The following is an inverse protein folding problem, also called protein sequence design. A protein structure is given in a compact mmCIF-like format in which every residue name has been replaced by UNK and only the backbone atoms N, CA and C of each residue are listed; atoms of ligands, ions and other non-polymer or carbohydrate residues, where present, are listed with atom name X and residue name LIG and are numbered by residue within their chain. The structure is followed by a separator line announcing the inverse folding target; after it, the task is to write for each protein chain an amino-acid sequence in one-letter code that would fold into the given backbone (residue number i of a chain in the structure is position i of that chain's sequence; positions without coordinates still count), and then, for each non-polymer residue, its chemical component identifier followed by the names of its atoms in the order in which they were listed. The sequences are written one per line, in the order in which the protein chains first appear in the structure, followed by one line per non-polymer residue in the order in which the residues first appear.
data_IF_100214663904
#
_entry.id   IF_100214663904
#
_cell.length_a   1.000
_cell.length_b   1.000
_cell.length_c   1.000
_cell.angle_alpha   90.00
_cell.angle_beta   90.00
_cell.angle_gamma   90.00
#
_symmetry.space_group_name_H-M   'P 1'
#
loop_
_entity.id
_entity.type
_entity.pdbx_description
1 polymer ?
#
# COMPACT_ATOMS: atom_id res chain seq x y z
N UNK A 1 -12.77 -5.44 -33.35
CA UNK A 1 -12.33 -6.09 -31.90
C UNK A 1 -11.76 -5.15 -31.40
N UNK A 2 -12.25 -4.71 -30.24
CA UNK A 2 -12.19 -3.24 -29.59
C UNK A 2 -10.17 -4.03 -28.53
N UNK A 3 -9.53 -3.60 -28.69
CA UNK A 3 -8.74 -4.16 -28.77
C UNK A 3 -8.22 -3.30 -26.62
N UNK A 4 -8.68 -3.59 -25.77
CA UNK A 4 -8.68 -3.76 -24.50
C UNK A 4 -6.81 -3.91 -23.93
N UNK A 5 -6.09 -2.76 -23.76
CA UNK A 5 -5.23 -3.45 -22.58
C UNK A 5 -5.10 -3.46 -21.53
N UNK A 6 -5.06 -4.69 -21.45
CA UNK A 6 -4.27 -4.71 -19.70
C UNK A 6 -2.87 -4.75 -19.31
N UNK A 7 -3.04 -4.09 -18.20
CA UNK A 7 -1.91 -4.14 -17.29
C UNK A 7 -1.64 -4.98 -16.18
N UNK A 8 -0.76 -5.81 -15.49
CA UNK A 8 -0.91 -6.26 -14.67
C UNK A 8 -0.05 -6.21 -13.74
N UNK A 9 0.27 -6.15 -12.57
CA UNK A 9 0.73 -6.21 -11.26
C UNK A 9 1.89 -4.88 -10.61
N UNK A 10 2.68 -4.86 -10.54
CA UNK A 10 3.63 -3.73 -9.79
C UNK A 10 4.30 -3.29 -11.32
N UNK A 11 4.69 -1.92 -10.82
CA UNK A 11 5.77 -1.66 -11.66
C UNK A 11 7.62 -2.35 -11.59
N UNK A 12 7.66 -2.54 -9.80
CA UNK A 12 8.50 -3.29 -9.72
C UNK A 12 8.44 -4.30 -8.61
N UNK A 13 8.48 -5.23 -8.22
CA UNK A 13 8.36 -6.36 -7.14
C UNK A 13 9.93 -6.87 -6.60
N UNK A 14 9.38 -6.50 -5.34
CA UNK A 14 10.66 -6.59 -4.28
C UNK A 14 10.54 -8.03 -3.71
N UNK A 15 10.92 -8.84 -3.64
CA UNK A 15 10.84 -9.59 -2.83
C UNK A 15 12.50 -10.68 -1.78
N UNK A 16 12.20 -10.17 -0.50
CA UNK A 16 13.46 -11.01 -0.39
C UNK A 16 13.19 -11.18 1.43
N UNK A 17 13.85 -11.90 2.22
CA UNK A 17 14.09 -12.31 3.90
C UNK A 17 14.35 -10.55 4.54
N UNK A 18 15.21 -10.00 3.53
CA UNK A 18 15.46 -8.32 4.39
C UNK A 18 15.11 -7.42 3.41
N UNK A 19 14.16 -7.45 2.37
CA UNK A 19 13.58 -6.51 1.55
C UNK A 19 13.17 -5.11 2.11
N UNK A 20 13.00 -4.85 3.44
CA UNK A 20 12.91 -3.66 3.96
C UNK A 20 13.93 -2.66 3.54
N UNK A 21 15.40 -3.25 3.36
CA UNK A 21 16.53 -2.54 3.08
C UNK A 21 16.58 -2.05 1.81
N UNK A 22 15.46 -2.08 1.03
CA UNK A 22 15.76 -1.35 -0.12
C UNK A 22 14.81 -0.59 -0.77
N UNK A 23 13.99 0.04 0.95
CA UNK A 23 12.87 0.95 0.78
C UNK A 23 13.61 2.25 0.63
N UNK A 24 14.80 2.83 0.98
CA UNK A 24 15.49 3.47 0.95
C UNK A 24 15.49 4.20 -0.28
N UNK A 25 16.35 3.19 -1.18
CA UNK A 25 16.28 3.59 -2.66
C UNK A 25 15.60 3.32 -3.49
N UNK A 26 14.32 2.96 -2.79
CA UNK A 26 13.23 2.54 -3.97
C UNK A 26 12.32 3.92 -3.75
N UNK A 27 12.26 4.63 -2.89
CA UNK A 27 11.69 6.04 -2.00
C UNK A 27 12.64 7.21 -3.06
N UNK A 28 14.01 7.00 -3.36
CA UNK A 28 14.42 7.94 -3.99
C UNK A 28 14.30 7.64 -5.42
N UNK A 29 14.21 7.10 -5.97
CA UNK A 29 13.39 6.74 -7.28
C UNK A 29 12.56 7.59 -7.64
N UNK A 30 11.52 7.61 -7.02
CA UNK A 30 10.12 8.24 -7.05
C UNK A 30 10.42 9.57 -6.31
N UNK A 31 10.95 9.66 -5.40
CA UNK A 31 10.91 11.46 -4.85
C UNK A 31 11.72 11.47 -3.92
N UNK A 32 12.16 12.57 -2.82
CA UNK A 32 13.02 13.07 -2.14
C UNK A 32 11.73 12.92 -0.44
N UNK A 33 10.75 12.87 -0.54
CA UNK A 33 10.01 12.97 0.69
C UNK A 33 9.01 12.13 0.76
N UNK A 34 8.94 11.36 1.93
CA UNK A 34 7.70 9.91 2.25
C UNK A 34 7.02 10.46 2.50
N UNK A 35 5.84 10.15 2.58
CA UNK A 35 4.35 9.99 3.78
C UNK A 35 4.34 8.67 3.69
N UNK A 36 4.19 8.40 5.21
CA UNK A 36 3.86 7.04 5.80
C UNK A 36 2.14 7.04 5.94
N UNK A 37 1.40 5.51 5.36
CA UNK A 37 0.30 5.32 5.96
C UNK A 37 0.02 4.22 6.10
N UNK A 38 0.24 3.92 7.65
CA UNK A 38 -0.07 2.62 8.06
C UNK A 38 -0.79 2.46 9.67
N UNK A 39 -1.32 1.18 9.39
CA UNK A 39 -1.91 0.61 10.67
C UNK A 39 -1.20 0.72 11.67
N UNK A 40 -1.43 0.52 12.78
CA UNK A 40 -1.23 0.72 14.03
C UNK A 40 0.05 -0.52 14.41
N UNK A 41 -0.47 -1.55 14.15
CA UNK A 41 0.49 -3.22 14.27
C UNK A 41 1.59 -2.86 13.09
N UNK A 42 1.17 -2.40 12.33
CA UNK A 42 2.30 -2.31 11.22
C UNK A 42 3.63 -1.46 11.45
N UNK A 43 2.92 -0.29 12.01
CA UNK A 43 3.64 0.80 12.49
C UNK A 43 4.39 0.31 13.91
N UNK A 44 3.99 -0.75 14.92
CA UNK A 44 4.96 -1.00 16.19
C UNK A 44 5.97 -2.28 15.34
N UNK A 45 4.94 -2.88 14.51
CA UNK A 45 6.09 -4.39 13.64
C UNK A 45 7.61 -3.14 13.22
N UNK A 46 7.48 -2.36 12.10
CA UNK A 46 8.13 -1.59 11.69
C UNK A 46 9.08 -0.68 12.46
N UNK A 47 9.00 -0.65 14.14
CA UNK A 47 9.75 0.13 14.69
C UNK A 47 10.40 -1.22 15.42
N UNK A 48 9.70 -2.38 15.74
CA UNK A 48 10.94 -3.43 15.62
C UNK A 48 11.84 -3.89 14.67
N UNK A 49 11.57 -3.57 13.54
CA UNK A 49 12.42 -3.88 12.41
C UNK A 49 13.53 -2.59 11.81
N UNK A 50 13.67 -1.77 13.16
CA UNK A 50 14.61 -0.47 12.76
C UNK A 50 14.44 0.47 11.23
N UNK A 51 12.85 0.40 11.08
CA UNK A 51 12.46 0.82 9.34
C UNK A 51 12.75 2.53 9.74
N UNK A 52 12.35 3.32 10.84
CA UNK A 52 12.47 4.02 11.70
C UNK A 52 13.89 5.34 12.15
N UNK A 53 15.00 4.18 12.71
CA UNK A 53 15.78 4.07 13.06
C UNK A 53 17.48 4.80 12.30
N UNK A 54 17.15 4.79 10.59
CA UNK A 54 17.89 4.79 10.12
C UNK A 54 17.80 6.08 9.34
N UNK A 55 19.11 7.08 9.41
CA UNK A 55 19.26 8.75 8.91
C UNK A 55 19.21 8.63 7.48
N UNK A 56 17.38 8.71 6.79
CA UNK A 56 17.41 8.73 5.50
C UNK A 56 17.99 10.23 5.02
N UNK A 57 18.23 10.84 5.77
CA UNK A 57 18.32 12.27 4.83
C UNK A 57 16.60 12.74 3.86
N UNK A 58 15.64 11.74 4.07
CA UNK A 58 14.57 12.12 3.46
C UNK A 58 13.61 12.80 4.58
N UNK A 59 12.73 13.57 4.31
CA UNK A 59 11.63 14.27 5.08
C UNK A 59 10.74 13.54 4.92
N UNK A 60 9.99 12.69 6.17
CA UNK A 60 9.14 12.26 6.13
C UNK A 60 7.88 12.48 7.40
N UNK A 61 7.02 11.94 6.81
CA UNK A 61 5.82 12.34 8.22
C UNK A 61 4.97 10.56 8.03
N UNK A 62 4.31 10.63 9.25
CA UNK A 62 4.06 8.77 9.45
C UNK A 62 2.32 9.64 9.58
N UNK A 63 1.32 8.59 8.90
CA UNK A 63 0.22 8.89 9.25
C UNK A 63 -0.17 7.46 9.45
N UNK A 64 -1.08 7.18 11.11
CA UNK A 64 -1.49 6.02 12.01
C UNK A 64 -3.07 5.75 11.28
N UNK A 65 -3.49 4.84 10.90
CA UNK A 65 -4.77 4.51 10.53
C UNK A 65 -5.10 3.55 11.23
N UNK A 66 -6.86 3.81 11.95
CA UNK A 66 -7.51 2.27 11.77
C UNK A 66 -9.02 2.49 11.23
N UNK A 67 -9.73 1.61 11.21
CA UNK A 67 -10.56 1.04 10.65
C UNK A 67 -11.04 0.54 9.26
N UNK A 68 -11.90 0.98 8.46
CA UNK A 68 -12.18 0.45 7.13
C UNK A 68 -12.11 2.00 6.02
N UNK A 69 -11.27 1.36 5.18
CA UNK A 69 -11.56 3.00 3.76
C UNK A 69 -12.77 3.21 3.66
N UNK A 70 -12.87 4.32 4.05
CA UNK A 70 -14.28 5.00 3.73
C UNK A 70 -13.85 6.49 2.78
N UNK A 71 -15.15 7.10 1.80
CA UNK A 71 -14.66 7.95 1.60
C UNK A 71 -14.50 9.44 2.18
N UNK A 72 -14.91 9.36 3.33
CA UNK A 72 -14.45 10.24 4.43
C UNK A 72 -12.57 10.31 4.59
N UNK A 73 -12.25 8.61 4.97
CA UNK A 73 -11.03 8.67 5.58
C UNK A 73 -10.02 9.07 4.48
N UNK A 74 -10.43 8.12 2.49
CA UNK A 74 -9.52 8.89 2.08
C UNK A 74 -9.71 10.36 1.62
N UNK A 75 -10.51 11.18 1.76
CA UNK A 75 -10.41 12.88 1.81
C UNK A 75 -9.46 12.78 3.14
N UNK A 76 -9.84 12.60 4.33
CA UNK A 76 -8.53 12.96 4.97
C UNK A 76 -7.50 12.74 5.38
N UNK A 77 -7.17 11.81 4.27
CA UNK A 77 -5.47 11.16 4.07
C UNK A 77 -5.07 11.99 3.15
N UNK A 78 -5.95 12.74 2.25
CA UNK A 78 -5.30 13.30 0.89
C UNK A 78 -5.01 15.02 1.45
N UNK A 79 -5.89 15.55 2.48
CA UNK A 79 -5.76 16.58 2.73
C UNK A 79 -4.26 16.69 3.82
N UNK A 80 -4.19 15.52 4.17
CA UNK A 80 -2.47 15.32 5.51
C UNK A 80 -1.76 15.66 4.55
N UNK A 81 -1.92 14.33 3.15
CA UNK A 81 -0.75 14.16 2.01
C UNK A 81 -0.70 15.88 1.94
N UNK A 82 -1.35 16.58 1.50
CA UNK A 82 -1.55 17.82 0.45
C UNK A 82 -0.88 18.72 1.62
N UNK A 83 -1.09 19.03 2.96
CA UNK A 83 -0.39 19.49 3.66
C UNK A 83 1.20 19.28 3.84
N UNK A 84 1.59 18.00 4.27
CA UNK A 84 2.65 17.44 4.27
C UNK A 84 3.63 17.99 2.95
N UNK A 85 3.39 18.23 1.79
CA UNK A 85 3.27 18.32 0.41
C UNK A 85 3.63 20.05 0.84
N UNK A 86 2.64 20.55 0.77
CA UNK A 86 2.96 22.17 0.40
C UNK A 86 4.17 22.35 2.31
N UNK A 87 3.97 21.68 3.52
CA UNK A 87 5.91 22.37 4.23
C UNK A 87 6.74 21.76 3.49
N UNK A 88 7.01 20.48 2.81
CA UNK A 88 8.61 19.86 2.08
C UNK A 88 8.55 20.36 0.87
N UNK A 89 7.88 21.55 0.10
CA UNK A 89 7.99 22.36 -1.08
C UNK A 89 7.39 22.75 -1.76
N UNK A 90 6.27 22.79 -1.65
CA UNK A 90 4.70 22.95 -2.34
C UNK A 90 4.45 21.60 -3.10
N UNK A 91 3.27 22.23 -3.86
CA UNK A 91 2.40 21.01 -4.27
C UNK A 91 2.95 20.13 -5.11
N UNK A 92 3.71 20.91 -5.65
CA UNK A 92 5.07 20.14 -6.60
C UNK A 92 6.14 19.33 -6.07
N UNK A 93 6.15 19.16 -4.56
CA UNK A 93 7.47 18.42 -4.32
C UNK A 93 7.29 16.71 -4.29
N UNK A 94 8.83 16.66 -4.74
CA UNK A 94 8.28 15.12 -4.81
C UNK A 94 8.55 14.02 -4.07
N UNK A 95 7.09 13.77 -3.70
CA UNK A 95 6.93 12.78 -2.70
C UNK A 95 6.19 11.79 -2.89
N UNK A 96 7.05 10.41 -2.29
CA UNK A 96 6.37 9.54 -2.03
C UNK A 96 5.17 8.71 -1.29
N UNK A 97 3.98 8.31 -1.26
CA UNK A 97 3.12 7.49 -0.96
C UNK A 97 3.79 6.47 0.14
N UNK A 98 3.80 5.62 0.96
CA UNK A 98 4.37 4.44 1.05
C UNK A 98 3.21 3.66 2.26
N UNK A 99 2.42 2.66 1.84
CA UNK A 99 1.60 1.99 2.25
C UNK A 99 1.96 0.98 3.17
N UNK A 100 1.66 0.66 4.13
CA UNK A 100 2.39 -0.34 4.85
C UNK A 100 1.29 -1.34 6.28
N UNK A 101 0.87 -2.32 5.82
CA UNK A 101 0.27 -2.94 6.39
C UNK A 101 -1.12 -4.14 5.66
N UNK A 102 -2.06 -4.42 6.15
CA UNK A 102 -2.92 -5.19 5.13
C UNK A 102 -3.65 -4.87 4.31
N UNK A 103 -4.83 -5.40 3.70
CA UNK A 103 -5.51 -5.15 2.80
C UNK A 103 -6.49 -3.92 2.65
N UNK A 104 -6.84 -3.33 3.78
CA UNK A 104 -7.89 -2.28 4.39
C UNK A 104 -6.89 -0.91 3.81
N UNK A 105 -5.66 -0.82 4.00
CA UNK A 105 -4.42 -0.05 4.29
C UNK A 105 -3.90 -0.06 2.97
N UNK A 106 -4.27 -1.10 2.26
CA UNK A 106 -3.10 -1.21 0.77
C UNK A 106 -4.56 -0.78 -0.18
N UNK A 107 -5.67 -0.94 0.26
CA UNK A 107 -6.87 -0.18 -0.51
C UNK A 107 -6.89 1.79 -0.76
N UNK A 108 -6.35 1.72 1.20
CA UNK A 108 -6.88 3.03 1.36
C UNK A 108 -5.32 4.48 0.81
N UNK A 109 -4.21 3.26 0.82
CA UNK A 109 -2.93 3.68 0.16
C UNK A 109 -3.23 4.34 -1.35
N UNK A 110 -3.88 2.76 -1.99
CA UNK A 110 -3.71 2.92 -2.95
C UNK A 110 -4.77 4.22 -4.08
N UNK A 111 -5.66 4.10 -3.40
CA UNK A 111 -7.02 5.12 -3.53
C UNK A 111 -6.50 6.91 -3.30
N UNK A 112 -5.69 7.03 -2.24
CA UNK A 112 -5.05 8.38 -1.83
C UNK A 112 -4.12 8.58 -2.82
N UNK A 113 -3.17 7.72 -3.60
CA UNK A 113 -2.06 7.89 -4.41
C UNK A 113 -2.60 8.38 -5.53
N UNK A 114 -3.65 7.61 -6.55
CA UNK A 114 -4.22 8.05 -7.30
C UNK A 114 -4.92 9.02 -7.26
N UNK A 115 -5.59 9.37 -6.47
CA UNK A 115 -6.51 10.90 -6.31
C UNK A 115 -5.25 12.16 -6.49
N UNK A 116 -4.50 11.51 -5.58
CA UNK A 116 -3.25 12.63 -5.62
C UNK A 116 -2.49 13.04 -6.61
N UNK A 117 -1.92 11.90 -7.49
CA UNK A 117 -1.03 11.47 -8.67
C UNK A 117 0.34 11.57 -8.02
N UNK A 118 0.59 10.48 -6.79
CA UNK A 118 1.67 10.71 -6.44
C UNK A 118 2.49 8.82 -6.35
N UNK A 119 3.47 8.97 -6.82
CA UNK A 119 4.30 7.30 -6.56
C UNK A 119 3.76 6.68 -5.47
N UNK A 120 3.29 5.29 -5.45
CA UNK A 120 3.09 4.63 -4.19
C UNK A 120 4.20 2.94 -4.00
N UNK A 121 4.33 3.03 -3.21
CA UNK A 121 5.69 1.90 -2.89
C UNK A 121 4.14 1.37 -1.70
N UNK A 122 4.39 0.17 -1.97
CA UNK A 122 3.13 -1.10 -0.54
C UNK A 122 4.42 -2.38 -0.19
N UNK A 123 4.52 -1.92 1.22
CA UNK A 123 4.53 -2.79 1.83
C UNK A 123 3.42 -3.72 2.72
N UNK A 124 3.09 -5.11 2.17
CA UNK A 124 2.46 -5.59 3.15
C UNK A 124 2.86 -6.38 3.81
N UNK A 125 2.18 -6.38 5.05
CA UNK A 125 2.28 -7.22 6.42
C UNK A 125 1.69 -8.62 6.93
N UNK A 126 0.63 -8.82 5.14
CA UNK A 126 -0.07 -9.90 5.31
C UNK A 126 -0.26 -10.27 4.21
N UNK A 127 -0.47 -11.64 3.54
CA UNK A 127 -0.61 -12.63 2.59
C UNK A 127 -2.03 -12.57 2.33
N UNK A 128 -3.05 -12.53 3.06
CA UNK A 128 -4.09 -12.75 3.26
C UNK A 128 -4.72 -12.31 1.78
N UNK A 129 -4.65 -11.49 1.23
CA UNK A 129 -5.56 -10.94 0.19
C UNK A 129 -4.06 -10.37 -1.09
N UNK A 130 -4.82 -10.38 -2.23
CA UNK A 130 -3.76 -9.98 -3.64
C UNK A 130 -4.19 -8.19 -3.34
N UNK A 131 -4.72 -7.83 -2.31
CA UNK A 131 -4.52 -6.23 -2.42
C UNK A 131 -3.32 -5.19 -2.38
N UNK A 132 -2.23 -5.89 -2.02
CA UNK A 132 -1.14 -4.98 -2.55
C UNK A 132 -0.35 -5.23 -4.10
N UNK A 133 -1.45 -6.34 -5.11
CA UNK A 133 -0.51 -6.31 -6.42
C UNK A 133 -1.97 -5.83 -7.08
N UNK A 134 -3.39 -5.82 -6.82
CA UNK A 134 -4.29 -5.55 -7.74
C UNK A 134 -4.39 -3.87 -7.70
N UNK A 135 -5.31 -3.72 -9.08
CA UNK A 135 -4.60 -1.90 -9.63
C UNK A 135 -6.33 -2.00 -9.29
N UNK A 136 -6.86 -1.84 -8.04
CA UNK A 136 -8.37 -1.51 -7.31
C UNK A 136 -8.29 -1.62 -5.52
N UNK A 137 -9.13 -0.85 -5.34
CA UNK A 137 -9.04 -0.74 -4.09
C UNK A 137 -10.66 -0.64 -3.80
N UNK A 138 -11.03 -1.52 -2.52
CA UNK A 138 -12.45 -1.65 -2.08
C UNK A 138 -12.64 -0.09 -1.00
N UNK A 139 -13.77 0.51 -1.29
CA UNK A 139 -14.21 1.81 0.16
C UNK A 139 -15.35 1.21 1.01
N UNK A 140 -15.25 1.07 1.89
CA UNK A 140 -16.53 0.45 3.10
C UNK A 140 -17.29 1.64 3.46
N UNK A 141 -18.48 1.44 4.04
CA UNK A 141 -18.97 1.90 5.07
C UNK A 141 -18.45 2.03 6.23
N UNK A 142 -18.99 2.83 7.14
CA UNK A 142 -18.70 3.04 8.32
C UNK A 142 -18.78 1.39 9.44
N UNK A 143 -20.04 1.07 8.76
CA UNK A 143 -19.92 -0.62 9.51
C UNK A 143 -19.51 -1.59 8.69
N UNK A 144 -18.47 -1.74 7.78
CA UNK A 144 -17.83 -2.25 7.10
C UNK A 144 -18.61 -3.00 5.61
N UNK A 145 -19.28 -2.77 5.17
CA UNK A 145 -19.95 -3.19 3.79
C UNK A 145 -19.06 -2.38 3.03
N UNK A 146 -19.27 -3.30 1.87
CA UNK A 146 -18.48 -2.89 0.46
C UNK A 146 -19.68 -1.45 -0.03
N UNK A 147 -18.96 -0.03 -0.67
CA UNK A 147 -19.58 0.49 -0.68
C UNK A 147 -19.13 0.71 -2.33
N UNK A 148 -18.16 0.70 -2.72
CA UNK A 148 -17.48 1.07 -3.35
C UNK A 148 -16.15 0.38 -3.94
N UNK A 149 -16.00 0.29 -5.22
CA UNK A 149 -14.63 -0.49 -5.76
C UNK A 149 -13.89 0.49 -7.14
N UNK A 150 -12.90 1.21 -6.70
CA UNK A 150 -12.19 1.77 -7.58
C UNK A 150 -11.17 1.43 -8.34
N UNK A 151 -11.39 1.52 -9.34
CA UNK A 151 -10.32 0.74 -10.59
C UNK A 151 -8.87 1.89 -11.30
N UNK A 152 -8.02 1.40 -10.85
CA UNK A 152 -7.37 2.40 -11.32
C UNK A 152 -6.38 1.68 -12.74
N UNK A 153 -5.88 2.64 -13.72
CA UNK A 153 -5.42 2.50 -14.98
C UNK A 153 -3.66 2.37 -14.46
N UNK A 154 -3.54 3.09 -13.57
CA UNK A 154 -1.77 3.34 -13.46
C UNK A 154 -1.53 1.90 -11.96
N UNK A 155 -0.67 1.14 -12.71
CA UNK A 155 0.11 0.26 -11.83
C UNK A 155 0.70 0.77 -10.39
N UNK A 156 0.43 0.25 -9.41
CA UNK A 156 1.35 0.08 -8.45
C UNK A 156 2.96 0.77 -8.92
N UNK A 157 3.99 1.25 -8.33
CA UNK A 157 4.98 1.73 -8.85
C UNK A 157 5.65 0.66 -8.54
N UNK A 158 5.50 0.21 -6.51
CA UNK A 158 6.20 -0.99 -6.64
C UNK A 158 5.83 -1.63 -5.17
N UNK A 159 6.32 -2.92 -5.08
CA UNK A 159 5.61 -3.43 -4.19
C UNK A 159 6.90 -4.56 -3.25
N UNK A 160 6.70 -4.36 -2.03
CA UNK A 160 7.89 -4.42 -1.25
C UNK A 160 7.76 -5.37 -0.58
N UNK A 161 8.07 -6.86 -0.50
CA UNK A 161 7.41 -8.07 0.86
C UNK A 161 8.96 -8.19 1.14
N UNK A 162 8.69 -8.50 2.23
CA UNK A 162 9.71 -8.73 3.14
C UNK A 162 9.27 -9.57 4.12
N UNK A 163 10.23 -11.32 3.70
CA UNK A 163 9.68 -12.13 4.23
C UNK A 163 9.76 -12.59 5.69
N UNK A 164 10.41 -11.78 6.60
CA UNK A 164 10.36 -11.58 8.34
C UNK A 164 9.20 -11.17 8.79
N UNK A 165 8.63 -10.32 7.95
CA UNK A 165 7.50 -9.67 7.77
C UNK A 165 6.25 -10.06 8.03
N UNK A 166 6.06 -10.94 6.54
CA UNK A 166 5.25 -12.18 6.40
C UNK A 166 5.06 -12.84 7.63
N UNK A 167 6.36 -13.21 8.18
CA UNK A 167 6.33 -14.38 9.33
C UNK A 167 5.83 -14.10 10.44
N UNK A 168 5.48 -12.69 10.59
CA UNK A 168 4.98 -12.49 11.30
C UNK A 168 3.51 -12.45 11.78
N UNK A 169 2.84 -12.92 10.76
CA UNK A 169 1.09 -12.85 10.47
C UNK A 169 0.59 -13.92 11.41
N UNK A 170 -0.59 -14.05 11.88
CA UNK A 170 -1.23 -15.09 12.24
C UNK A 170 -1.79 -16.12 11.65
N UNK A 171 -1.35 -17.48 11.94
CA UNK A 171 -1.41 -18.17 10.94
C UNK A 171 -2.66 -18.39 10.16
N UNK A 172 -3.90 -17.94 10.48
CA UNK A 172 -5.15 -17.58 10.14
C UNK A 172 -5.46 -17.33 8.73
N UNK A 173 -4.38 -16.03 8.78
CA UNK A 173 -4.17 -15.20 7.56
C UNK A 173 -3.34 -15.75 6.46
N UNK A 174 -2.14 -16.52 6.71
CA UNK A 174 -1.94 -16.93 6.07
C UNK A 174 -2.66 -18.00 5.27
N UNK A 175 -3.33 -18.89 6.06
CA UNK A 175 -4.52 -19.98 5.54
C UNK A 175 -5.37 -19.55 4.81
N UNK A 176 -5.93 -18.07 4.97
CA UNK A 176 -7.31 -17.36 4.25
C UNK A 176 -6.24 -17.25 2.62
N UNK A 177 -5.44 -16.92 3.06
CA UNK A 177 -4.66 -16.14 1.15
C UNK A 177 -4.35 -17.48 0.56
N UNK A 178 -3.94 -18.71 1.41
CA UNK A 178 -3.63 -19.51 0.30
C UNK A 178 -5.06 -20.46 -0.27
N UNK A 179 -5.99 -20.02 0.80
CA UNK A 179 -7.83 -20.40 0.47
C UNK A 179 -8.15 -19.42 -0.79
N UNK A 180 -7.63 -18.22 -0.69
CA UNK A 180 -8.18 -17.31 -1.59
C UNK A 180 -7.38 -17.05 -2.56
N UNK A 181 -5.97 -18.06 -3.17
CA UNK A 181 -5.63 -18.30 -3.94
C UNK A 181 -5.80 -19.11 -5.10
N UNK A 182 -6.53 -20.35 -4.01
CA UNK A 182 -6.81 -21.37 -4.49
C UNK A 182 -8.41 -21.42 -5.34
N UNK A 183 -9.43 -20.36 -4.74
CA UNK A 183 -10.17 -19.87 -4.94
C UNK A 183 -10.78 -19.31 -6.42
N UNK A 184 -9.49 -18.60 -6.46
CA UNK A 184 -8.93 -17.20 -7.65
C UNK A 184 -8.58 -18.71 -8.98
N UNK A 185 -7.91 -19.68 -8.25
CA UNK A 185 -7.95 -20.38 -9.23
C UNK A 185 -8.95 -21.46 -9.93
N UNK A 186 -9.65 -21.33 -9.21
CA UNK A 186 -11.03 -22.77 -9.14
C UNK A 186 -12.11 -21.76 -10.52
N UNK A 187 -12.18 -20.65 -9.88
CA UNK A 187 -12.92 -19.13 -10.79
C UNK A 187 -12.44 -18.82 -11.83
N UNK A 188 -11.01 -19.11 -12.55
CA UNK A 188 -10.17 -18.52 -13.58
C UNK A 188 -10.60 -20.28 -14.78
N UNK A 189 -11.27 -21.66 -13.80
CA UNK A 189 -10.86 -22.62 -14.95
C UNK A 189 -12.63 -22.95 -14.94
N UNK A 190 -13.53 -22.29 -14.33
CA UNK A 190 -15.07 -22.08 -14.67
C UNK A 190 -15.48 -21.06 -15.15
N UNK A 191 -15.28 -19.95 -15.07
CA UNK A 191 -15.53 -18.43 -15.06
C UNK A 191 -15.21 -18.59 -17.08
#
# INVERSE_FOLDING_TARGET
MEIIPYRFGAGRFIFAENALSSLQEEIRRYGTNAFFLMGEKAFSLMEQFGLFEQETGLVSEKEIYEGFPTEEELTECKDKLFAFKKRVGGAQAPTVLIGIGGGRIMDLAKAVAAESAVPLILIPTSAATCAAYSPLSVLYSKEGKVEKVLHFEKEIDSVIVDGRVLTTEPARLLKAGILDAMAKYVEILHG
#
